data_IF_763555072304
#
_entry.id   IF_763555072304
#
_cell.length_a   1.000
_cell.length_b   1.000
_cell.length_c   1.000
_cell.angle_alpha   90.00
_cell.angle_beta   90.00
_cell.angle_gamma   90.00
#
_symmetry.space_group_name_H-M   'P 1'
#
loop_
_entity.id
_entity.type
_entity.pdbx_description
1 polymer ?
#
# COMPACT_ATOMS: atom_id res chain seq x y z
N UNK A 1 0.53 28.45 -15.16
CA UNK A 1 1.51 27.94 -14.56
C UNK A 1 0.80 27.22 -13.12
N UNK A 2 -0.28 26.67 -12.44
CA UNK A 2 -0.27 26.22 -11.37
C UNK A 2 0.18 25.43 -10.76
N UNK A 3 1.31 25.56 -9.83
CA UNK A 3 1.82 24.82 -8.89
C UNK A 3 1.17 23.41 -8.38
N UNK A 4 2.37 22.38 -8.95
CA UNK A 4 2.72 21.15 -7.81
C UNK A 4 2.32 21.75 -6.59
N UNK A 5 1.11 21.65 -6.01
CA UNK A 5 1.29 21.42 -4.67
C UNK A 5 1.51 19.22 -4.37
N UNK A 6 2.78 19.46 -3.81
CA UNK A 6 2.77 18.36 -2.96
C UNK A 6 2.36 18.45 -1.78
N UNK A 7 0.91 18.33 -1.60
CA UNK A 7 0.24 17.83 0.05
C UNK A 7 0.79 16.62 0.26
N UNK A 8 0.54 17.23 1.28
CA UNK A 8 1.00 15.74 2.22
C UNK A 8 -0.05 15.22 2.79
N UNK A 9 -0.14 14.13 1.81
CA UNK A 9 -0.85 12.75 1.45
C UNK A 9 -0.74 11.94 2.47
N UNK A 10 -1.48 11.84 3.91
CA UNK A 10 -1.25 11.10 4.94
C UNK A 10 -1.29 9.63 4.37
N UNK A 11 -0.15 8.99 4.79
CA UNK A 11 -0.26 7.53 4.43
C UNK A 11 -1.54 6.93 4.18
N UNK A 12 -2.29 6.08 3.48
CA UNK A 12 -3.05 5.00 3.62
C UNK A 12 -3.32 4.66 5.01
N UNK A 13 -4.70 3.86 5.29
CA UNK A 13 -4.57 2.69 6.66
C UNK A 13 -4.81 1.86 5.61
N UNK A 14 -4.80 0.29 6.62
CA UNK A 14 -4.35 -0.82 6.19
C UNK A 14 -5.28 -1.34 5.25
N UNK A 15 -7.03 -1.01 5.45
CA UNK A 15 -7.85 -1.41 4.47
C UNK A 15 -7.73 -0.42 3.18
N UNK A 16 -7.73 1.08 3.80
CA UNK A 16 -7.34 1.35 2.19
C UNK A 16 -5.97 1.21 1.35
N UNK A 17 -4.60 0.54 1.59
CA UNK A 17 -3.53 -0.22 1.13
C UNK A 17 -3.74 -1.45 0.50
N UNK A 18 -4.43 -1.78 1.12
CA UNK A 18 -4.78 -3.49 0.79
C UNK A 18 -5.87 -3.54 -0.53
N UNK A 19 -6.69 -2.52 -0.47
CA UNK A 19 -7.70 -2.52 -1.50
C UNK A 19 -7.23 -1.91 -2.45
N UNK A 20 -5.95 -1.43 -2.84
CA UNK A 20 -5.22 -0.39 -4.05
C UNK A 20 -4.42 -1.89 -4.22
N UNK A 21 -3.82 -2.43 -3.35
CA UNK A 21 -2.75 -3.15 -3.65
C UNK A 21 -3.72 -4.56 -4.32
N UNK A 22 -5.01 -4.80 -4.52
CA UNK A 22 -5.83 -5.81 -4.73
C UNK A 22 -6.17 -5.20 -5.97
N UNK A 23 -6.02 -3.96 -6.23
CA UNK A 23 -6.64 -3.64 -8.00
C UNK A 23 -5.60 -3.78 -9.04
N UNK A 24 -3.74 -2.82 -8.27
CA UNK A 24 -2.95 -3.17 -8.80
C UNK A 24 -2.44 -4.44 -9.33
N UNK A 25 -2.35 -5.14 -8.23
CA UNK A 25 -2.28 -7.11 -8.79
C UNK A 25 -3.22 -7.44 -10.10
N UNK A 26 -4.20 -7.49 -9.44
CA UNK A 26 -5.03 -7.78 -10.30
C UNK A 26 -4.62 -7.01 -11.69
N UNK A 27 -4.48 -5.73 -12.19
CA UNK A 27 -4.28 -5.11 -13.13
C UNK A 27 -2.56 -5.88 -13.62
N UNK A 28 -1.87 -5.97 -13.04
CA UNK A 28 -0.50 -6.59 -13.43
C UNK A 28 -0.67 -8.06 -13.78
N UNK A 29 -1.85 -8.82 -13.44
CA UNK A 29 -1.89 -10.19 -13.56
C UNK A 29 -2.78 -10.39 -15.22
N UNK A 30 -3.36 -9.22 -15.74
CA UNK A 30 -3.90 -9.07 -17.10
C UNK A 30 -3.48 -8.98 -17.82
N UNK A 31 -3.64 -9.90 -18.56
CA UNK A 31 -2.58 -10.56 -19.98
C UNK A 31 -2.94 -9.34 -20.76
N UNK A 32 -3.59 -8.61 -21.17
CA UNK A 32 -3.57 -7.45 -21.83
C UNK A 32 -3.11 -5.70 -21.14
N UNK A 33 -2.84 -5.83 -20.14
CA UNK A 33 -1.60 -4.85 -19.42
C UNK A 33 -0.23 -4.59 -19.86
N UNK A 34 -0.07 -3.69 -20.29
CA UNK A 34 1.43 -2.96 -20.98
C UNK A 34 2.04 -3.14 -20.43
N UNK A 35 3.10 -4.04 -20.56
CA UNK A 35 4.61 -3.92 -19.88
C UNK A 35 5.17 -3.21 -19.15
N UNK A 36 5.09 -1.84 -19.41
CA UNK A 36 5.96 -0.82 -20.16
C UNK A 36 4.88 -0.28 -18.29
N UNK A 37 3.53 -0.18 -18.39
CA UNK A 37 2.89 0.06 -17.52
C UNK A 37 2.63 -0.76 -16.12
N UNK A 38 2.90 -1.88 -16.39
CA UNK A 38 3.82 -2.97 -14.67
C UNK A 38 4.76 -2.37 -13.93
N UNK A 39 5.48 -1.85 -14.67
CA UNK A 39 6.89 -1.52 -13.73
C UNK A 39 6.25 -0.39 -12.28
N UNK A 40 5.92 0.70 -12.56
CA UNK A 40 5.26 1.62 -11.72
C UNK A 40 4.47 0.66 -10.79
N UNK A 41 3.30 0.10 -11.67
CA UNK A 41 2.36 -0.88 -10.65
C UNK A 41 2.78 -1.70 -9.60
N UNK A 42 3.86 -2.31 -9.65
CA UNK A 42 4.79 -3.35 -9.35
C UNK A 42 5.37 -2.48 -7.66
N UNK A 43 5.96 -1.28 -8.20
CA UNK A 43 6.98 -0.45 -7.27
C UNK A 43 5.55 0.12 -6.41
N UNK A 44 4.33 0.51 -6.81
CA UNK A 44 3.16 1.11 -6.11
C UNK A 44 2.44 -0.04 -5.16
N UNK A 45 2.74 -0.92 -5.51
CA UNK A 45 1.92 -2.42 -4.52
C UNK A 45 3.51 -2.75 -3.78
N UNK A 46 4.59 -2.60 -4.09
CA UNK A 46 5.39 -3.16 -2.94
C UNK A 46 4.94 -2.36 -1.88
N UNK A 47 4.73 -0.85 -2.23
CA UNK A 47 4.92 0.51 -0.84
C UNK A 47 3.83 0.01 -0.21
N UNK A 48 2.28 -0.45 -0.84
CA UNK A 48 1.37 -0.31 -0.21
C UNK A 48 1.53 -1.97 0.77
N UNK A 49 2.21 -2.76 0.41
CA UNK A 49 2.55 -4.21 1.07
C UNK A 49 3.22 -3.33 2.08
N UNK A 50 4.44 -3.10 2.32
CA UNK A 50 4.53 -2.82 3.38
C UNK A 50 3.85 -1.44 4.42
N UNK A 51 2.81 -0.72 4.04
CA UNK A 51 2.12 -0.44 4.98
C UNK A 51 1.49 -1.18 5.22
N UNK A 52 0.63 -2.62 5.11
CA UNK A 52 0.15 -3.24 5.08
C UNK A 52 1.01 -4.27 6.38
N UNK A 53 2.00 -4.29 6.47
CA UNK A 53 2.71 -5.14 7.15
C UNK A 53 3.11 -4.65 8.41
N UNK A 54 3.58 -3.13 8.35
CA UNK A 54 3.78 -2.16 9.04
C UNK A 54 2.46 -1.83 10.46
N UNK A 55 1.23 -1.92 9.35
CA UNK A 55 0.18 -1.54 10.57
C UNK A 55 -0.43 -3.13 11.20
N UNK A 56 -0.13 -4.57 10.81
CA UNK A 56 -0.18 -5.25 11.53
C UNK A 56 0.66 -5.74 12.43
N UNK A 57 2.15 -5.37 12.16
CA UNK A 57 2.83 -5.37 13.14
C UNK A 57 2.61 -4.80 14.24
N UNK A 58 2.21 -3.61 14.05
CA UNK A 58 1.84 -2.45 15.13
C UNK A 58 0.33 -2.78 16.07
N UNK A 59 -0.44 -4.11 15.57
CA UNK A 59 -1.57 -4.63 16.15
C UNK A 59 -0.74 -5.71 17.19
N UNK A 60 0.12 -6.51 16.54
CA UNK A 60 0.87 -7.52 17.38
C UNK A 60 1.26 -6.88 18.56
N UNK A 61 1.91 -6.19 18.35
CA UNK A 61 3.08 -5.41 19.49
C UNK A 61 1.80 -4.78 20.31
N UNK A 62 0.80 -3.97 19.98
CA UNK A 62 -0.24 -3.83 21.14
C UNK A 62 -0.61 -4.75 22.01
N UNK A 63 -1.01 -5.52 21.14
CA UNK A 63 -2.10 -7.27 21.87
C UNK A 63 -0.80 -7.47 22.70
N UNK A 64 1.00 -7.48 22.73
CA UNK A 64 1.62 -8.25 23.36
C UNK A 64 2.15 -7.17 24.19
N UNK A 65 1.81 -6.03 24.39
CA UNK A 65 1.88 -4.43 25.24
C UNK A 65 0.53 -4.90 26.31
N UNK A 66 -0.98 -5.58 25.60
CA UNK A 66 -1.78 -5.56 26.55
C UNK A 66 -1.84 -6.59 27.65
N UNK A 67 -0.96 -8.24 26.74
CA UNK A 67 -0.93 -9.42 27.59
C UNK A 67 0.21 -9.50 28.63
N UNK A 68 1.31 -8.39 28.73
CA UNK A 68 1.94 -8.65 29.67
C UNK A 68 2.14 -7.62 30.48
N UNK A 69 0.98 -7.45 30.74
CA UNK A 69 0.59 -6.23 31.74
C UNK A 69 0.07 -7.04 33.06
#
# INVERSE_FOLDING_TARGET
MKRRNSENEALPGYREALAELELLVAKIEDPSTKIEDIAPMVKRSLELAGICREELRKYGEDIDKLQNK
#
